data_IF_284937953776
#
_entry.id   IF_284937953776
#
_cell.length_a   1.000
_cell.length_b   1.000
_cell.length_c   1.000
_cell.angle_alpha   90.00
_cell.angle_beta   90.00
_cell.angle_gamma   90.00
#
_symmetry.space_group_name_H-M   'P 1'
#
loop_
_entity.id
_entity.type
_entity.pdbx_description
1 polymer ?
#
# COMPACT_ATOMS: atom_id res chain seq x y z
N UNK A 1 17.40 -39.07 -43.51
CA UNK A 1 17.14 -40.26 -42.37
C UNK A 1 18.12 -39.68 -41.42
N UNK A 2 17.75 -38.94 -40.38
CA UNK A 2 18.20 -38.60 -39.47
C UNK A 2 17.26 -38.65 -38.12
N UNK A 3 18.13 -39.53 -37.16
CA UNK A 3 17.80 -39.90 -36.15
C UNK A 3 18.44 -39.22 -35.11
N UNK A 4 17.15 -38.60 -34.30
CA UNK A 4 17.50 -37.71 -33.53
C UNK A 4 17.61 -38.89 -31.89
N UNK A 5 18.96 -38.77 -31.23
CA UNK A 5 19.15 -39.68 -30.12
C UNK A 5 18.54 -38.52 -28.93
N UNK A 6 17.21 -39.24 -28.74
CA UNK A 6 16.96 -38.53 -27.52
C UNK A 6 17.91 -39.19 -25.90
N UNK A 7 18.36 -38.12 -25.46
CA UNK A 7 18.80 -38.37 -23.82
C UNK A 7 17.86 -38.30 -22.61
N UNK A 8 17.94 -39.62 -22.22
CA UNK A 8 16.58 -39.66 -21.03
C UNK A 8 17.73 -39.75 -19.91
N UNK A 9 17.76 -37.94 -19.41
CA UNK A 9 18.46 -38.08 -17.71
C UNK A 9 17.34 -38.25 -16.83
N UNK A 10 17.87 -39.39 -16.50
CA UNK A 10 17.46 -40.19 -15.21
C UNK A 10 17.86 -39.38 -13.80
N UNK A 11 16.67 -38.53 -13.16
CA UNK A 11 17.04 -37.72 -12.03
C UNK A 11 16.71 -38.78 -11.20
N UNK A 12 17.58 -39.59 -10.48
CA UNK A 12 17.46 -39.78 -9.18
C UNK A 12 17.11 -38.82 -7.85
N UNK A 13 15.49 -38.98 -7.94
CA UNK A 13 14.99 -38.24 -6.82
C UNK A 13 15.22 -38.80 -5.73
N UNK A 14 16.20 -38.38 -4.92
CA UNK A 14 16.56 -38.54 -3.85
C UNK A 14 15.72 -37.97 -3.17
N UNK A 15 15.08 -38.90 -2.50
CA UNK A 15 14.01 -38.52 -1.21
C UNK A 15 14.55 -38.20 0.09
N UNK A 16 15.05 -36.71 -0.32
CA UNK A 16 14.68 -35.79 1.19
C UNK A 16 13.90 -35.94 1.61
N UNK A 17 13.42 -36.07 2.78
CA UNK A 17 12.00 -36.02 3.67
C UNK A 17 12.28 -34.13 3.95
N UNK A 18 11.59 -33.20 3.30
CA UNK A 18 11.48 -32.07 3.44
C UNK A 18 11.23 -31.85 4.40
N UNK A 19 12.67 -31.39 5.26
CA UNK A 19 12.38 -30.74 6.72
C UNK A 19 11.67 -28.96 6.37
N UNK A 20 10.39 -29.31 6.83
CA UNK A 20 9.75 -28.28 6.89
C UNK A 20 9.96 -27.44 8.21
N UNK A 21 11.01 -26.25 7.94
CA UNK A 21 11.46 -25.53 9.18
C UNK A 21 10.14 -24.60 9.48
N UNK A 22 9.99 -24.93 10.65
CA UNK A 22 8.90 -24.08 11.23
C UNK A 22 9.06 -22.77 11.46
N UNK A 23 8.13 -22.02 11.48
CA UNK A 23 8.81 -20.15 11.36
C UNK A 23 8.87 -20.13 12.96
N UNK A 24 10.07 -19.84 13.11
CA UNK A 24 10.11 -19.15 14.40
C UNK A 24 9.71 -17.74 15.15
N UNK A 25 9.36 -17.64 16.05
CA UNK A 25 8.88 -16.57 16.82
C UNK A 25 10.13 -15.44 16.33
N UNK A 26 10.23 -14.38 15.64
CA UNK A 26 10.84 -13.30 15.41
C UNK A 26 10.31 -11.69 15.97
N UNK A 27 11.37 -11.44 16.89
CA UNK A 27 11.16 -9.85 17.40
C UNK A 27 10.82 -8.78 15.78
N UNK A 28 11.78 -9.43 15.31
CA UNK A 28 11.31 -7.95 14.02
C UNK A 28 10.15 -8.18 13.08
N UNK A 29 9.83 -9.74 13.35
CA UNK A 29 8.22 -9.69 12.84
C UNK A 29 7.39 -9.20 13.84
N UNK A 30 7.22 -9.63 14.81
CA UNK A 30 6.57 -8.90 16.04
C UNK A 30 6.28 -6.90 15.84
N UNK A 31 7.69 -6.78 15.81
CA UNK A 31 7.75 -5.10 15.81
C UNK A 31 6.67 -4.75 14.49
N UNK A 32 7.18 -5.04 12.91
CA UNK A 32 6.60 -4.80 11.94
C UNK A 32 4.61 -5.23 11.92
N UNK A 33 4.46 -6.09 12.88
CA UNK A 33 2.81 -6.49 13.24
C UNK A 33 2.54 -5.41 14.07
N UNK A 34 3.15 -4.76 14.90
CA UNK A 34 2.82 -3.97 16.05
C UNK A 34 2.84 -2.53 14.97
N UNK A 35 3.30 -1.96 14.08
CA UNK A 35 3.76 -0.84 13.50
C UNK A 35 2.58 -0.95 12.17
N UNK A 36 2.13 -1.72 11.69
CA UNK A 36 1.24 -2.36 10.57
C UNK A 36 -0.27 -2.86 10.80
N UNK A 37 -0.55 -3.22 12.07
CA UNK A 37 -1.94 -3.94 12.57
C UNK A 37 -2.99 -2.83 12.27
N UNK A 38 -2.81 -1.54 12.38
CA UNK A 38 -4.24 -0.72 12.34
C UNK A 38 -3.93 -0.39 10.95
N UNK A 39 -3.28 -0.21 10.41
CA UNK A 39 -3.20 -0.11 8.51
C UNK A 39 -4.23 -1.31 8.29
N UNK A 40 -3.31 -2.39 8.62
CA UNK A 40 -3.77 -3.78 8.25
C UNK A 40 -5.64 -3.78 8.71
N UNK A 41 -6.00 -3.24 9.87
CA UNK A 41 -7.56 -3.32 10.09
C UNK A 41 -8.05 -2.43 9.36
N UNK A 42 -7.54 -0.83 9.07
CA UNK A 42 -8.12 -0.06 8.35
C UNK A 42 -8.65 -0.66 6.62
N UNK A 43 -7.96 -1.40 5.96
CA UNK A 43 -7.68 -1.95 5.09
C UNK A 43 -8.58 -2.97 4.84
N UNK A 44 -8.84 -3.77 5.97
CA UNK A 44 -10.17 -4.74 6.19
C UNK A 44 -11.20 -4.47 6.34
N UNK A 45 -11.39 -3.20 6.95
CA UNK A 45 -12.57 -2.54 7.12
C UNK A 45 -12.90 -1.64 5.59
N UNK A 46 -12.24 -1.09 5.15
CA UNK A 46 -12.44 -0.60 4.00
C UNK A 46 -13.03 -1.43 2.46
N UNK A 47 -11.67 -2.95 3.09
CA UNK A 47 -11.30 -3.47 1.30
C UNK A 47 -11.89 -4.85 1.59
N UNK A 48 -12.24 -5.06 2.93
CA UNK A 48 -13.18 -6.58 3.16
C UNK A 48 -11.98 -7.84 3.10
N UNK A 49 -10.71 -7.07 3.08
CA UNK A 49 -9.56 -8.56 2.76
C UNK A 49 -9.40 -8.61 4.56
N UNK A 50 -8.89 -9.23 5.37
CA UNK A 50 -8.84 -9.97 6.66
C UNK A 50 -7.03 -8.99 6.68
N UNK A 51 -7.06 -8.35 8.05
CA UNK A 51 -6.28 -7.62 8.64
C UNK A 51 -4.98 -8.50 8.71
N UNK A 52 -5.26 -10.06 9.23
CA UNK A 52 -4.44 -11.00 9.37
C UNK A 52 -3.24 -11.74 8.16
N UNK A 53 -4.21 -11.88 6.58
CA UNK A 53 -3.94 -11.79 5.84
C UNK A 53 -2.95 -11.24 5.34
N UNK A 54 -3.17 -9.86 5.43
CA UNK A 54 -2.59 -8.51 5.03
C UNK A 54 -1.37 -8.36 5.47
N UNK A 55 -1.60 -8.48 6.95
CA UNK A 55 -0.32 -8.93 7.57
C UNK A 55 1.36 -9.80 7.51
N UNK A 56 0.53 -10.79 7.30
CA UNK A 56 1.19 -12.27 6.79
C UNK A 56 1.80 -11.96 5.90
N UNK A 57 1.04 -11.71 4.94
CA UNK A 57 1.68 -11.13 3.52
C UNK A 57 2.59 -10.38 3.39
N UNK A 58 2.26 -8.87 3.67
CA UNK A 58 3.13 -7.92 3.62
C UNK A 58 4.61 -8.41 4.53
N UNK A 59 4.69 -9.60 5.89
CA UNK A 59 6.31 -9.77 6.41
C UNK A 59 6.49 -10.69 5.44
N UNK A 60 5.99 -11.70 4.79
CA UNK A 60 6.40 -12.84 3.67
C UNK A 60 7.13 -12.15 2.37
N UNK A 61 6.06 -11.36 1.97
CA UNK A 61 6.49 -10.71 0.72
C UNK A 61 8.30 -9.63 0.83
N UNK A 62 8.10 -9.08 1.99
CA UNK A 62 9.09 -7.73 1.79
C UNK A 62 10.14 -8.46 3.37
N UNK A 63 10.12 -9.72 3.97
CA UNK A 63 11.16 -10.32 5.06
C UNK A 63 10.71 -9.07 5.82
N UNK A 64 9.55 -8.37 6.34
CA UNK A 64 9.10 -7.51 7.13
C UNK A 64 9.62 -6.08 7.00
N UNK A 65 9.35 -5.65 5.78
CA UNK A 65 10.29 -4.64 4.82
C UNK A 65 11.51 -4.18 5.05
N UNK A 66 12.07 -5.46 5.12
CA UNK A 66 13.57 -5.87 4.62
C UNK A 66 14.34 -5.80 3.87
N UNK A 67 13.32 -6.34 2.90
CA UNK A 67 14.11 -6.64 1.88
C UNK A 67 14.64 -5.76 0.77
N UNK A 68 15.84 -6.05 0.28
CA UNK A 68 16.39 -5.14 -1.21
C UNK A 68 14.87 -4.44 -1.59
N UNK A 69 14.25 -4.76 -2.36
CA UNK A 69 13.19 -4.62 -3.03
C UNK A 69 12.02 -3.75 -2.31
N UNK A 70 11.79 -3.75 -0.74
CA UNK A 70 10.84 -3.20 -0.01
C UNK A 70 11.45 -1.96 0.29
N UNK A 71 12.77 -1.98 0.43
CA UNK A 71 13.82 -0.56 0.93
C UNK A 71 13.80 0.22 0.25
N UNK A 72 14.46 -0.13 -1.12
CA UNK A 72 14.06 0.50 -2.54
C UNK A 72 12.97 1.31 -3.52
N UNK A 73 11.77 0.19 -2.81
CA UNK A 73 10.14 0.83 -2.98
C UNK A 73 9.41 0.66 -2.68
N UNK A 74 9.61 0.90 -1.94
CA UNK A 74 8.71 0.88 -0.31
C UNK A 74 7.44 -0.19 -0.82
N UNK A 75 7.60 -1.09 -1.56
CA UNK A 75 6.96 -2.31 -1.93
C UNK A 75 6.88 -3.66 -1.15
N UNK A 76 6.05 -3.66 0.46
CA UNK A 76 5.92 -4.93 0.67
C UNK A 76 5.13 -6.07 0.33
N UNK A 77 4.57 -5.66 -0.95
CA UNK A 77 3.80 -6.82 -1.23
C UNK A 77 4.24 -7.58 -2.41
N UNK A 78 5.40 -7.19 -3.16
CA UNK A 78 5.90 -7.46 -4.12
C UNK A 78 5.15 -7.56 -5.64
N UNK A 79 4.78 -6.00 -5.72
CA UNK A 79 3.46 -5.94 -6.82
C UNK A 79 4.13 -5.49 -8.01
N UNK A 80 4.34 -6.66 -9.16
CA UNK A 80 4.51 -6.03 -10.30
C UNK A 80 3.83 -4.87 -11.01
N UNK A 81 4.62 -4.29 -12.01
CA UNK A 81 4.47 -3.22 -13.09
C UNK A 81 2.53 -3.17 -13.47
N UNK A 82 2.55 -4.68 -14.39
CA UNK A 82 1.33 -5.01 -15.02
C UNK A 82 0.84 -3.66 -15.48
N UNK A 83 1.57 -2.38 -16.18
CA UNK A 83 0.56 -1.38 -16.83
C UNK A 83 0.46 0.05 -15.84
N UNK A 84 1.26 -0.52 -14.97
CA UNK A 84 1.56 0.62 -13.57
C UNK A 84 2.47 1.75 -14.52
N UNK A 85 1.91 3.18 -14.11
CA UNK A 85 2.72 4.69 -15.18
C UNK A 85 3.07 5.32 -13.64
N UNK A 86 3.06 4.81 -12.47
CA UNK A 86 4.08 5.12 -11.31
C UNK A 86 5.72 5.40 -10.87
N UNK A 87 6.07 5.58 -10.33
CA UNK A 87 7.71 5.20 -10.17
C UNK A 87 7.81 3.96 -10.48
N UNK A 88 9.56 2.99 -10.63
CA UNK A 88 9.45 1.55 -10.97
C UNK A 88 10.52 1.63 -10.68
N UNK A 89 11.07 0.25 -9.90
CA UNK A 89 12.15 -0.04 -9.90
C UNK A 89 12.27 -1.30 -10.52
N UNK A 90 13.40 -2.09 -10.86
CA UNK A 90 13.74 -3.52 -11.38
C UNK A 90 14.72 -4.32 -10.44
N UNK A 91 14.05 -5.27 -10.30
CA UNK A 91 14.52 -6.32 -9.43
C UNK A 91 14.69 -8.01 -9.85
N UNK A 92 15.65 -8.52 -9.69
CA UNK A 92 15.55 -9.95 -10.24
C UNK A 92 14.91 -10.92 -9.17
N UNK A 93 14.13 -11.17 -9.30
CA UNK A 93 13.07 -12.04 -8.83
C UNK A 93 12.90 -13.50 -9.36
N UNK A 94 11.99 -14.16 -9.94
CA UNK A 94 11.63 -15.14 -10.67
C UNK A 94 12.48 -15.35 -12.08
N UNK A 95 12.49 -13.41 -12.57
CA UNK A 95 13.41 -13.37 -13.91
C UNK A 95 14.35 -12.11 -13.42
N UNK A 96 15.13 -11.98 -14.32
CA UNK A 96 16.01 -10.98 -14.25
C UNK A 96 15.49 -9.78 -14.80
N UNK A 97 16.00 -8.73 -13.75
CA UNK A 97 15.21 -7.17 -13.97
C UNK A 97 13.68 -6.85 -14.53
N UNK A 98 13.10 -7.68 -13.47
CA UNK A 98 11.60 -7.79 -13.61
C UNK A 98 11.12 -6.30 -13.16
N UNK A 99 10.09 -5.90 -13.69
CA UNK A 99 9.28 -4.43 -12.85
C UNK A 99 8.36 -4.66 -11.84
N UNK A 100 8.71 -3.81 -10.93
CA UNK A 100 7.76 -3.61 -9.46
C UNK A 100 7.43 -2.19 -9.50
N UNK A 101 6.40 -1.85 -8.59
CA UNK A 101 5.73 -1.04 -8.59
C UNK A 101 6.64 0.02 -7.62
N UNK A 102 7.03 0.93 -7.47
CA UNK A 102 7.51 1.80 -6.61
C UNK A 102 6.42 2.96 -5.64
N UNK A 103 6.97 3.36 -4.69
CA UNK A 103 5.71 3.96 -3.79
C UNK A 103 6.40 4.69 -2.75
N UNK A 104 5.73 6.02 -2.50
CA UNK A 104 6.54 6.94 -1.84
C UNK A 104 6.49 6.86 -0.43
N UNK A 105 5.81 5.88 0.35
CA UNK A 105 6.44 5.44 1.13
C UNK A 105 5.34 3.62 1.75
N UNK A 106 5.38 2.98 2.98
CA UNK A 106 5.05 1.71 2.57
C UNK A 106 3.42 1.56 2.57
N UNK A 107 2.90 2.46 2.88
CA UNK A 107 1.19 2.74 3.36
C UNK A 107 0.72 2.75 2.00
N UNK A 108 0.67 3.58 0.68
CA UNK A 108 0.79 3.36 -0.20
C UNK A 108 0.92 1.76 -1.18
N UNK A 109 2.20 0.98 -0.66
CA UNK A 109 1.63 -0.39 -1.13
C UNK A 109 0.40 -1.09 -0.38
N UNK A 110 0.13 -0.89 0.97
CA UNK A 110 -1.12 -1.66 1.30
C UNK A 110 -2.30 -1.18 0.98
N UNK A 111 -2.54 0.20 0.62
CA UNK A 111 -3.58 1.01 -0.12
C UNK A 111 -3.55 0.04 -1.46
N UNK A 112 -2.68 0.19 -2.31
CA UNK A 112 -2.39 -0.57 -3.95
C UNK A 112 -2.38 -2.00 -3.80
N UNK A 113 -2.35 -2.55 -2.90
CA UNK A 113 -2.23 -3.76 -2.53
C UNK A 113 -4.19 -4.66 -2.29
N UNK A 114 -4.37 -3.60 -1.09
CA UNK A 114 -5.86 -3.90 -1.18
C UNK A 114 -6.82 -3.77 -2.58
N UNK A 115 -6.23 -2.46 -3.23
CA UNK A 115 -7.25 -2.52 -4.46
C UNK A 115 -6.57 -3.57 -5.62
N UNK A 116 -5.04 -3.97 -5.88
CA UNK A 116 -5.23 -5.04 -6.31
C UNK A 116 -5.96 -6.41 -6.38
N UNK A 117 -6.25 -7.02 -5.29
CA UNK A 117 -7.28 -8.11 -4.85
C UNK A 117 -8.26 -7.54 -5.22
N UNK A 118 -9.30 -6.28 -5.05
CA UNK A 118 -10.08 -6.11 -5.11
C UNK A 118 -10.79 -5.70 -6.46
N UNK A 119 -10.00 -5.28 -7.09
CA UNK A 119 -9.71 -5.08 -8.92
C UNK A 119 -10.31 -5.79 -9.82
N UNK A 120 -9.23 -7.16 -8.91
CA UNK A 120 -9.09 -8.26 -10.25
C UNK A 120 -9.93 -9.54 -10.17
N UNK A 121 -10.66 -9.43 -11.12
CA UNK A 121 -11.57 -10.51 -11.31
C UNK A 121 -10.72 -12.16 -10.76
N UNK A 122 -9.56 -12.29 -10.93
CA UNK A 122 -9.03 -13.49 -10.47
C UNK A 122 -9.27 -13.80 -9.19
N UNK A 123 -9.34 -12.35 -8.21
CA UNK A 123 -9.58 -12.83 -6.91
C UNK A 123 -11.11 -12.59 -5.93
N UNK A 124 -12.30 -12.35 -6.99
CA UNK A 124 -12.80 -11.96 -6.78
C UNK A 124 -14.07 -12.99 -5.89
N UNK A 125 -13.97 -14.09 -5.87
CA UNK A 125 -14.73 -15.43 -4.55
C UNK A 125 -14.08 -15.41 -3.78
N UNK A 126 -12.48 -14.64 -3.71
CA UNK A 126 -12.19 -14.51 -2.04
C UNK A 126 -13.25 -13.84 -1.07
N UNK A 127 -13.67 -13.06 -1.87
CA UNK A 127 -14.73 -11.92 -0.99
C UNK A 127 -15.88 -12.62 -1.05
N UNK A 128 -16.18 -13.38 -0.88
CA UNK A 128 -17.33 -14.42 -0.52
C UNK A 128 -17.29 -15.12 0.76
N UNK A 129 -16.08 -15.05 1.47
CA UNK A 129 -15.28 -15.81 2.46
C UNK A 129 -15.65 -14.90 3.46
N UNK A 130 -16.00 -15.33 4.82
CA UNK A 130 -15.89 -14.42 5.76
C UNK A 130 -14.56 -13.50 6.28
N UNK A 131 -14.39 -12.33 6.96
CA UNK A 131 -12.83 -11.56 7.10
C UNK A 131 -12.39 -12.44 8.39
N UNK A 132 -12.62 -13.03 9.03
CA UNK A 132 -12.46 -14.21 9.81
C UNK A 132 -11.85 -15.55 9.83
N UNK A 133 -12.23 -16.18 8.53
CA UNK A 133 -11.63 -17.26 7.80
C UNK A 133 -10.59 -17.13 7.21
N UNK A 134 -9.32 -16.78 7.67
CA UNK A 134 -8.10 -16.54 7.16
C UNK A 134 -7.45 -17.82 6.58
N UNK A 135 -7.98 -19.19 6.99
CA UNK A 135 -7.46 -20.18 6.44
C UNK A 135 -7.84 -20.11 5.23
N UNK A 136 -9.17 -20.22 5.14
CA UNK A 136 -9.62 -20.30 3.36
C UNK A 136 -9.84 -19.12 2.94
N UNK A 137 -8.90 -17.71 3.26
CA UNK A 137 -8.19 -16.83 2.35
C UNK A 137 -7.30 -17.05 2.05
N UNK A 138 -6.51 -18.05 2.58
CA UNK A 138 -5.07 -18.23 2.71
C UNK A 138 -4.88 -19.24 1.24
N UNK A 139 -5.68 -20.19 1.37
CA UNK A 139 -6.13 -20.99 0.34
C UNK A 139 -6.05 -20.86 -0.85
N UNK A 140 -7.09 -19.57 -1.08
CA UNK A 140 -7.86 -18.99 -1.95
C UNK A 140 -6.47 -18.55 -2.60
N UNK A 141 -6.09 -18.03 -1.78
CA UNK A 141 -5.00 -16.68 -2.67
C UNK A 141 -4.51 -17.65 -3.65
N UNK A 142 -3.33 -18.80 -2.84
CA UNK A 142 -2.67 -19.40 -3.43
C UNK A 142 -3.08 -20.31 -4.58
N UNK A 143 -4.56 -20.42 -4.92
CA UNK A 143 -5.32 -21.42 -5.81
C UNK A 143 -5.31 -20.23 -6.66
N UNK A 144 -5.91 -19.00 -6.41
CA UNK A 144 -5.60 -17.72 -7.39
C UNK A 144 -4.33 -17.74 -7.88
N UNK A 145 -3.56 -18.28 -7.80
CA UNK A 145 -2.21 -18.05 -8.25
C UNK A 145 -1.31 -16.72 -7.50
N UNK A 146 -1.51 -15.86 -6.39
CA UNK A 146 -1.04 -15.28 -5.95
C UNK A 146 0.17 -14.90 -5.73
N UNK A 147 1.05 -16.72 -5.39
CA UNK A 147 2.00 -16.75 -5.43
C UNK A 147 2.33 -18.39 -6.11
N UNK A 148 3.48 -18.89 -6.88
CA UNK A 148 3.87 -19.85 -7.26
C UNK A 148 4.30 -21.02 -6.22
N UNK A 149 5.12 -20.85 -5.19
CA UNK A 149 5.13 -21.65 -3.90
C UNK A 149 3.82 -22.70 -3.53
N UNK A 150 4.43 -23.44 -3.49
CA UNK A 150 3.31 -24.69 -2.84
C UNK A 150 3.14 -24.86 -1.30
N UNK A 151 4.00 -23.94 -0.63
CA UNK A 151 3.96 -23.67 0.42
C UNK A 151 3.50 -22.77 1.01
N UNK A 152 3.12 -22.08 0.03
CA UNK A 152 2.11 -20.16 0.23
C UNK A 152 1.38 -19.98 1.49
N UNK A 153 0.11 -20.71 1.36
CA UNK A 153 -0.75 -20.68 2.03
C UNK A 153 -1.17 -21.58 3.61
N UNK A 154 0.09 -22.32 3.55
CA UNK A 154 0.55 -22.77 5.22
C UNK A 154 1.91 -22.21 5.95
N UNK A 155 2.33 -21.53 5.11
CA UNK A 155 3.41 -20.20 5.41
C UNK A 155 2.11 -19.30 6.44
N UNK A 156 1.81 -18.55 5.19
CA UNK A 156 0.67 -17.84 5.87
C UNK A 156 0.17 -17.97 7.12
N UNK A 157 -0.93 -18.86 6.82
CA UNK A 157 -1.65 -19.99 8.04
C UNK A 157 -0.64 -19.47 9.28
N UNK A 158 0.94 -20.65 9.16
CA UNK A 158 1.65 -20.67 9.95
C UNK A 158 2.32 -19.14 11.03
N UNK A 159 2.25 -18.10 10.21
CA UNK A 159 2.54 -16.69 10.82
C UNK A 159 1.39 -16.42 11.42
N UNK A 160 -0.10 -16.33 10.75
CA UNK A 160 -0.95 -15.60 11.51
C UNK A 160 -1.43 -16.26 12.89
N UNK A 161 -1.08 -17.48 12.88
CA UNK A 161 -1.16 -18.50 14.11
C UNK A 161 -0.05 -18.65 15.28
N UNK A 162 0.98 -17.99 14.88
CA UNK A 162 2.23 -18.00 15.71
C UNK A 162 2.04 -16.50 16.49
N UNK A 163 1.44 -15.61 15.73
CA UNK A 163 1.66 -14.41 16.15
C UNK A 163 0.38 -13.66 16.62
N UNK A 164 -0.93 -14.87 16.33
CA UNK A 164 -2.17 -14.65 17.03
C UNK A 164 -2.66 -13.32 16.21
N UNK A 165 -2.42 -13.29 15.01
CA UNK A 165 -3.01 -12.32 14.35
C UNK A 165 -4.35 -12.47 13.56
N UNK A 166 -5.31 -13.56 13.65
CA UNK A 166 -6.95 -13.56 13.50
C UNK A 166 -7.64 -12.58 14.70
N UNK A 167 -6.95 -12.41 15.91
CA UNK A 167 -7.52 -11.80 16.89
C UNK A 167 -7.61 -10.08 15.94
N UNK A 168 -6.95 -9.58 15.02
CA UNK A 168 -7.30 -8.68 14.30
C UNK A 168 -8.43 -8.38 13.41
N UNK A 169 -9.04 -9.65 12.76
CA UNK A 169 -10.02 -10.02 11.52
C UNK A 169 -11.55 -9.97 12.65
N UNK A 170 -11.95 -10.46 13.93
CA UNK A 170 -12.49 -9.98 14.93
C UNK A 170 -13.24 -8.88 15.17
N UNK A 171 -12.49 -8.06 14.72
CA UNK A 171 -12.71 -6.11 15.15
C UNK A 171 -12.79 -5.78 16.57
N UNK A 172 -11.79 -6.70 17.29
CA UNK A 172 -11.40 -6.18 19.25
C UNK A 172 -10.25 -5.29 19.08
N UNK A 173 -9.74 -4.79 18.17
CA UNK A 173 -9.07 -3.25 18.69
C UNK A 173 -10.36 -2.30 19.00
N UNK A 174 -9.93 -1.60 20.11
CA UNK A 174 -9.86 -0.03 20.07
C UNK A 174 -11.13 0.08 19.13
N UNK A 175 -12.34 0.21 18.69
CA UNK A 175 -12.72 0.73 17.32
C UNK A 175 -12.12 1.85 17.11
N UNK A 176 -10.99 2.03 16.14
CA UNK A 176 -10.97 3.34 15.81
C UNK A 176 -12.71 3.18 14.73
N UNK A 177 -13.23 4.60 15.88
CA UNK A 177 -14.33 4.95 15.08
C UNK A 177 -13.86 5.90 13.64
N UNK A 178 -13.34 4.82 12.84
CA UNK A 178 -13.62 4.97 11.31
C UNK A 178 -15.27 5.69 11.44
N UNK A 179 -14.86 7.43 11.54
CA UNK A 179 -16.55 8.49 11.80
C UNK A 179 -17.26 7.21 10.46
N UNK A 180 -18.62 6.71 11.31
CA UNK A 180 -19.47 5.38 10.97
C UNK A 180 -19.73 6.05 9.38
N UNK A 181 -19.20 4.96 8.35
CA UNK A 181 -19.33 5.39 7.08
C UNK A 181 -18.17 6.59 6.65
N UNK A 182 -16.62 5.88 6.15
CA UNK A 182 -16.50 6.71 5.10
C UNK A 182 -17.04 6.15 3.94
N UNK A 183 -18.31 7.00 3.92
CA UNK A 183 -19.49 7.23 2.58
C UNK A 183 -18.48 8.11 2.14
N UNK A 184 -18.07 7.49 0.93
CA UNK A 184 -17.33 8.81 -0.56
C UNK A 184 -18.40 9.54 -0.65
N UNK A 185 -19.12 10.68 -0.07
CA UNK A 185 -20.38 11.21 -0.41
C UNK A 185 -20.71 10.84 -1.63
N UNK A 186 -22.38 10.67 -1.64
CA UNK A 186 -22.79 9.91 -3.22
C UNK A 186 -22.19 10.99 -4.53
N UNK A 187 -21.98 12.50 -3.97
CA UNK A 187 -21.50 13.46 -4.90
C UNK A 187 -20.18 12.95 -5.27
N UNK A 188 -19.31 12.29 -5.06
CA UNK A 188 -17.98 12.04 -5.60
C UNK A 188 -18.26 10.06 -6.06
N UNK A 189 -18.65 10.04 -5.78
CA UNK A 189 -19.15 8.14 -6.31
C UNK A 189 -20.04 7.91 -7.47
N UNK A 190 -20.48 8.40 -7.98
CA UNK A 190 -21.85 8.48 -9.23
C UNK A 190 -21.46 9.01 -10.46
N UNK A 191 -20.37 10.07 -10.44
CA UNK A 191 -20.15 9.95 -11.86
C UNK A 191 -18.38 10.13 -12.27
N UNK A 192 -17.83 9.96 -11.37
CA UNK A 192 -16.44 10.06 -11.19
C UNK A 192 -15.34 9.40 -11.82
N UNK A 193 -14.69 10.08 -13.47
CA UNK A 193 -13.94 9.16 -14.31
C UNK A 193 -12.89 9.04 -13.20
N UNK A 194 -12.29 9.68 -12.13
CA UNK A 194 -11.20 9.67 -11.15
C UNK A 194 -11.64 8.38 -9.95
N UNK A 195 -10.71 7.70 -9.59
CA UNK A 195 -10.90 6.93 -8.39
C UNK A 195 -10.70 7.75 -6.93
N UNK A 196 -11.61 7.95 -6.01
CA UNK A 196 -11.54 8.76 -5.05
C UNK A 196 -10.95 8.19 -3.81
N UNK A 197 -10.52 8.05 -3.16
CA UNK A 197 -9.39 7.28 -2.65
C UNK A 197 -9.19 8.57 -1.19
N UNK A 198 -9.86 7.46 -0.33
CA UNK A 198 -9.43 7.97 1.17
C UNK A 198 -8.58 7.93 1.50
N UNK A 199 -7.67 9.44 2.16
CA UNK A 199 -6.78 8.94 3.41
C UNK A 199 -6.93 10.34 4.07
N UNK A 200 -6.27 9.89 5.47
CA UNK A 200 -6.20 11.09 6.71
C UNK A 200 -7.32 11.77 6.88
N UNK A 201 -8.84 11.16 6.95
CA UNK A 201 -9.54 11.75 7.08
C UNK A 201 -10.36 12.34 5.91
N UNK A 202 -9.38 12.37 5.30
CA UNK A 202 -9.90 13.44 3.74
C UNK A 202 -9.86 12.29 2.89
N UNK A 203 -10.50 13.09 1.19
CA UNK A 203 -10.13 12.52 0.10
C UNK A 203 -8.97 13.00 -0.96
N UNK A 204 -8.41 12.00 -1.82
CA UNK A 204 -8.02 12.41 -2.90
C UNK A 204 -8.25 11.82 -4.23
N UNK A 205 -7.36 12.52 -5.09
CA UNK A 205 -7.87 11.57 -6.59
C UNK A 205 -5.97 11.94 -6.92
N UNK A 206 -5.97 10.88 -8.18
CA UNK A 206 -4.60 11.04 -8.90
C UNK A 206 -4.84 11.54 -9.99
N UNK A 207 -3.95 12.48 -10.37
CA UNK A 207 -4.43 13.58 -11.97
C UNK A 207 -3.55 12.40 -13.04
N UNK A 208 -4.18 12.22 -14.06
CA UNK A 208 -3.62 12.04 -14.89
C UNK A 208 -3.23 12.93 -16.01
N UNK A 209 -2.05 12.20 -17.04
CA UNK A 209 -1.98 13.32 -17.87
C UNK A 209 -3.42 14.38 -18.32
N UNK A 210 -2.73 15.70 -18.44
CA UNK A 210 -3.80 17.03 -19.12
C UNK A 210 -4.67 17.31 -18.56
N UNK A 211 -5.02 16.69 -16.64
CA UNK A 211 -5.81 17.45 -15.86
C UNK A 211 -5.32 18.22 -15.77
N UNK A 212 -6.72 19.57 -15.12
CA UNK A 212 -6.28 20.42 -14.21
C UNK A 212 -7.39 20.91 -13.23
N UNK A 213 -7.00 22.06 -12.42
CA UNK A 213 -7.96 21.72 -11.27
C UNK A 213 -9.66 22.09 -11.85
N UNK A 214 -9.63 22.63 -12.96
CA UNK A 214 -11.18 22.88 -13.56
C UNK A 214 -11.79 21.21 -14.24
N UNK A 215 -10.80 20.62 -14.62
CA UNK A 215 -11.24 19.30 -15.19
C UNK A 215 -11.72 18.46 -14.32
N UNK A 216 -10.28 17.73 -12.98
CA UNK A 216 -10.72 17.80 -11.67
C UNK A 216 -12.00 18.35 -10.90
N UNK A 217 -11.93 19.31 -11.10
CA UNK A 217 -13.32 19.98 -10.48
C UNK A 217 -15.18 19.62 -10.86
N UNK A 218 -15.26 19.84 -11.54
CA UNK A 218 -16.14 18.92 -13.14
C UNK A 218 -16.17 17.89 -12.41
N UNK A 219 -15.20 16.89 -12.31
CA UNK A 219 -15.42 15.63 -12.22
C UNK A 219 -15.96 14.93 -11.25
N UNK A 220 -15.23 15.57 -10.17
CA UNK A 220 -15.48 15.41 -8.77
C UNK A 220 -16.56 15.90 -8.01
N UNK A 221 -17.24 16.76 -8.89
CA UNK A 221 -18.07 17.68 -8.20
C UNK A 221 -18.06 19.16 -7.01
N UNK A 222 -16.50 19.13 -7.23
CA UNK A 222 -15.98 20.40 -6.03
C UNK A 222 -15.92 21.66 -7.56
N UNK A 223 -16.19 22.78 -6.91
CA UNK A 223 -15.91 24.05 -7.44
C UNK A 223 -14.40 24.33 -7.30
N UNK A 224 -13.40 24.19 -8.52
CA UNK A 224 -12.26 23.86 -9.06
C UNK A 224 -11.04 25.17 -8.37
N UNK A 225 -12.24 26.44 -8.17
CA UNK A 225 -11.24 27.26 -7.31
C UNK A 225 -10.82 26.90 -5.85
N UNK A 226 -11.99 25.79 -5.23
CA UNK A 226 -11.88 25.63 -3.62
C UNK A 226 -11.06 24.84 -3.69
N UNK A 227 -10.92 23.73 -4.92
CA UNK A 227 -9.98 22.64 -4.88
C UNK A 227 -8.53 23.24 -5.02
N UNK A 228 -8.38 23.96 -5.79
CA UNK A 228 -6.85 24.31 -5.81
C UNK A 228 -6.77 25.06 -4.43
N UNK A 229 -7.27 25.73 -3.82
CA UNK A 229 -6.63 26.02 -2.16
C UNK A 229 -6.91 25.13 -1.04
N UNK A 230 -8.03 23.76 -1.87
CA UNK A 230 -7.59 22.43 -0.86
C UNK A 230 -5.93 22.36 -0.93
N UNK A 231 -5.49 22.50 -1.80
CA UNK A 231 -4.21 22.13 -2.44
C UNK A 231 -2.90 23.18 -2.31
N UNK A 232 -3.78 24.21 -1.58
CA UNK A 232 -2.53 25.31 -1.50
C UNK A 232 -1.73 25.92 -2.64
N UNK A 233 -2.59 25.86 -3.87
CA UNK A 233 -2.07 26.23 -5.19
C UNK A 233 -3.34 27.59 -5.86
N UNK A 234 -2.87 28.57 -6.80
CA UNK A 234 -3.95 28.73 -7.79
C UNK A 234 -4.53 27.73 -8.37
N UNK A 235 -5.53 28.21 -9.23
CA UNK A 235 -6.58 27.65 -9.75
C UNK A 235 -6.13 27.50 -10.98
N UNK A 236 -5.26 28.13 -12.02
CA UNK A 236 -4.55 28.18 -13.04
C UNK A 236 -2.82 27.70 -13.07
N UNK A 237 -2.57 27.02 -11.79
CA UNK A 237 -1.06 26.07 -12.21
C UNK A 237 -1.14 24.66 -12.53
N UNK A 238 -0.07 24.35 -13.48
CA UNK A 238 -0.23 23.00 -13.47
C UNK A 238 -0.62 22.20 -12.98
N UNK A 239 -1.10 20.97 -13.14
CA UNK A 239 -1.11 19.78 -12.53
C UNK A 239 -0.31 18.72 -13.59
N UNK A 240 0.72 18.12 -12.40
CA UNK A 240 1.38 16.53 -12.89
C UNK A 240 0.64 15.47 -12.84
N UNK A 241 1.12 14.44 -14.07
CA UNK A 241 0.65 13.40 -13.75
C UNK A 241 1.02 12.23 -12.51
N UNK A 242 0.29 12.09 -12.20
CA UNK A 242 0.61 11.23 -10.74
C UNK A 242 0.31 12.39 -9.16
N UNK A 243 0.06 12.97 -9.92
CA UNK A 243 -0.33 14.17 -8.54
C UNK A 243 -1.44 13.94 -7.55
N UNK A 244 -1.73 13.85 -5.88
CA UNK A 244 -2.37 13.67 -5.08
C UNK A 244 -3.34 15.23 -5.81
N UNK A 245 -4.67 15.12 -5.66
CA UNK A 245 -5.37 16.38 -5.83
C UNK A 245 -6.44 16.14 -4.53
N UNK A 246 -6.66 16.84 -3.54
CA UNK A 246 -7.39 16.70 -2.15
C UNK A 246 -8.22 17.16 -2.55
N UNK A 247 -9.78 16.77 -2.02
CA UNK A 247 -10.95 17.09 -2.31
C UNK A 247 -11.65 17.76 -0.83
N UNK A 248 -10.74 18.39 0.10
CA UNK A 248 -10.95 19.06 0.88
C UNK A 248 -10.02 19.42 1.71
N UNK A 249 -9.98 20.25 2.69
CA UNK A 249 -8.42 20.63 3.22
C UNK A 249 -7.94 20.02 3.57
N UNK A 250 -6.82 20.06 3.35
CA UNK A 250 -5.73 19.03 4.37
C UNK A 250 -5.86 18.93 5.71
N UNK A 251 -5.25 18.25 6.47
CA UNK A 251 -5.18 18.21 7.92
C UNK A 251 -3.91 19.21 8.28
N UNK A 252 -3.92 18.84 9.92
CA UNK A 252 -2.61 19.74 10.71
C UNK A 252 -1.46 18.52 10.32
N UNK A 253 -1.86 17.33 10.67
CA UNK A 253 -0.96 16.74 10.58
C UNK A 253 -1.41 15.14 10.09
N UNK A 254 -0.44 14.66 9.78
CA UNK A 254 -0.44 13.36 9.36
C UNK A 254 -1.46 12.07 10.04
N UNK A 255 -1.88 10.92 9.65
CA UNK A 255 -2.79 10.16 9.74
C UNK A 255 -2.04 9.46 11.78
N UNK A 256 -2.69 9.43 12.24
CA UNK A 256 -2.28 9.36 13.79
C UNK A 256 -0.95 7.80 13.80
N UNK A 257 -1.36 7.19 12.63
CA UNK A 257 -0.36 5.56 12.52
C UNK A 257 0.72 6.36 12.08
N UNK A 258 1.32 7.82 11.94
CA UNK A 258 2.49 8.60 11.63
C UNK A 258 3.36 8.95 12.93
N UNK A 259 2.45 8.62 14.50
CA UNK A 259 2.89 9.06 15.67
C UNK A 259 4.44 8.76 15.97
N UNK A 260 5.60 9.55 16.14
CA UNK A 260 7.09 8.88 16.30
C UNK A 260 7.32 8.31 15.27
N UNK A 261 6.43 8.75 14.21
CA UNK A 261 7.40 8.08 12.87
C UNK A 261 8.59 9.46 12.22
N UNK A 262 9.47 9.25 12.28
CA UNK A 262 10.28 10.23 11.50
C UNK A 262 10.38 10.08 9.96
N UNK A 263 9.75 11.15 9.03
CA UNK A 263 10.26 10.67 7.48
C UNK A 263 11.50 11.65 7.37
N UNK A 264 12.55 10.65 6.53
CA UNK A 264 13.98 11.47 5.70
C UNK A 264 13.81 11.67 4.60
N UNK A 265 13.93 12.72 4.14
CA UNK A 265 13.67 13.17 2.89
C UNK A 265 14.67 12.76 1.58
N UNK A 266 14.19 12.39 1.07
CA UNK A 266 14.46 12.03 -0.14
C UNK A 266 15.01 13.00 -1.27
N UNK A 267 15.76 12.11 -2.39
CA UNK A 267 15.95 12.69 -3.59
C UNK A 267 14.88 13.06 -4.03
N UNK A 268 14.95 14.53 -4.70
CA UNK A 268 13.46 14.91 -5.69
C UNK A 268 12.06 15.38 -4.72
N UNK A 269 12.44 15.12 -3.16
CA UNK A 269 11.45 15.85 -2.81
C UNK A 269 11.52 17.11 -1.96
N UNK A 270 10.47 17.86 -2.17
CA UNK A 270 9.97 19.13 -1.58
C UNK A 270 9.21 19.15 -0.49
N UNK A 271 9.48 20.26 0.28
CA UNK A 271 8.57 20.59 2.05
C UNK A 271 6.52 20.58 1.25
N UNK A 272 6.91 21.26 -0.28
CA UNK A 272 4.88 21.11 -0.71
C UNK A 272 4.73 19.32 -1.13
N UNK A 273 5.83 18.82 -1.98
CA UNK A 273 5.37 17.62 -1.86
C UNK A 273 5.27 16.31 -1.39
N UNK A 274 5.89 16.93 0.03
CA UNK A 274 5.38 15.89 1.02
C UNK A 274 4.31 16.25 1.87
N UNK A 275 4.23 17.92 2.14
CA UNK A 275 2.58 18.07 2.90
C UNK A 275 1.47 17.15 1.75
N UNK A 276 2.14 17.11 0.58
CA UNK A 276 0.65 16.38 -0.60
C UNK A 276 0.69 15.16 -0.57
N UNK A 277 1.52 14.11 -0.51
CA UNK A 277 1.69 13.25 0.15
C UNK A 277 1.10 12.94 1.35
N UNK A 278 1.37 13.38 2.00
CA UNK A 278 0.62 12.73 3.72
C UNK A 278 -0.61 13.71 4.33
N UNK A 279 -1.34 14.34 3.45
CA UNK A 279 -2.20 15.53 3.46
C UNK A 279 -2.40 16.35 4.78
N UNK A 280 -0.58 16.28 4.84
CA UNK A 280 -0.43 17.53 5.73
C UNK A 280 -1.01 19.23 5.44
N UNK A 281 -1.36 20.21 5.59
CA UNK A 281 -1.06 21.62 5.30
C UNK A 281 0.45 22.02 5.30
N UNK A 282 1.40 22.67 4.39
CA UNK A 282 2.41 23.10 4.17
C UNK A 282 2.67 23.66 5.28
N UNK A 283 2.19 24.71 5.50
CA UNK A 283 2.62 25.56 6.84
C UNK A 283 2.62 24.95 8.31
N UNK A 284 1.74 23.58 8.62
CA UNK A 284 1.56 23.00 9.81
C UNK A 284 2.99 21.92 9.37
N UNK A 285 3.17 21.67 9.06
CA UNK A 285 4.73 20.72 8.51
C UNK A 285 5.91 21.45 8.78
N UNK A 286 5.85 22.78 8.35
CA UNK A 286 7.13 23.37 9.00
C UNK A 286 6.95 23.91 10.31
N UNK A 287 5.68 24.20 10.42
CA UNK A 287 5.77 24.56 11.65
C UNK A 287 5.73 23.16 13.52
N UNK A 288 5.77 22.06 12.91
CA UNK A 288 6.23 20.75 13.26
C UNK A 288 7.94 20.74 13.50
N UNK A 289 8.04 20.86 12.72
CA UNK A 289 9.34 20.68 12.33
C UNK A 289 10.44 22.08 12.94
N UNK A 290 9.71 23.05 13.06
CA UNK A 290 10.31 24.30 13.79
C UNK A 290 11.21 25.14 12.57
N UNK A 291 10.83 25.00 11.68
CA UNK A 291 11.20 25.40 10.37
C UNK A 291 10.51 26.74 9.49
N UNK A 292 11.52 27.70 9.16
CA UNK A 292 10.92 28.38 8.74
C UNK A 292 10.52 28.07 7.12
N UNK A 293 9.24 29.35 6.41
CA UNK A 293 8.85 28.77 5.23
C UNK A 293 9.89 28.46 4.14
N UNK A 294 10.93 29.13 4.55
CA UNK A 294 12.05 29.55 3.13
C UNK A 294 13.50 28.20 3.50
N UNK A 295 12.96 27.94 4.50
CA UNK A 295 14.05 26.25 4.95
C UNK A 295 14.50 25.21 3.57
N UNK A 296 15.10 25.11 3.12
CA UNK A 296 15.52 24.29 2.18
C UNK A 296 15.69 22.86 2.55
N UNK A 297 14.61 22.10 2.27
CA UNK A 297 15.45 20.57 2.68
C UNK A 297 16.21 20.07 1.89
N UNK A 298 17.36 19.15 2.71
CA UNK A 298 18.18 18.46 2.13
C UNK A 298 17.66 17.01 2.26
N UNK A 299 18.50 16.17 1.91
CA UNK A 299 18.46 14.37 1.34
C UNK A 299 18.77 14.03 2.90
N UNK A 300 18.15 12.98 3.41
CA UNK A 300 18.49 12.57 5.05
C UNK A 300 17.84 13.36 6.14
N UNK A 301 17.48 15.05 5.95
CA UNK A 301 16.58 15.42 7.01
C UNK A 301 15.47 15.29 7.39
N UNK A 302 15.47 14.57 8.75
CA UNK A 302 14.39 13.83 9.69
C UNK A 302 13.35 15.09 9.66
N UNK A 303 11.98 14.80 9.22
CA UNK A 303 10.87 15.75 9.74
C UNK A 303 9.70 14.86 10.34
N UNK A 304 8.85 15.28 11.39
CA UNK A 304 8.44 14.55 11.99
C UNK A 304 6.79 14.94 11.06
N UNK A 305 5.89 14.50 10.82
CA UNK A 305 5.00 14.48 10.66
C UNK A 305 3.67 14.60 11.08
N UNK A 306 3.37 14.31 12.23
CA UNK A 306 2.70 14.48 13.57
C UNK A 306 3.35 14.72 15.11
#
# INVERSE_FOLDING_TARGET
MNRSIFFVFLFILGLFPGVSHAISWNKTYQAYFDYYKDVAISQMQQYGIPASITLAQGVLESGAGQSELARKSNNHFGIKCNGWTGRKVYHDDDERGECFRAYDNPLDSYIDHSLFLRNSQRYSRLFQLKKTDYKGWAKGLKACGYATSPTYASRLIEIIELYGLDKYDKGGGKSFETPSSVVVPQTYAQASQHQVIPFNDNFYVVARQGDTFQSIGKDVSVDYRRLAKFNERDKDDPIEEGERIWLKKKRRHAPKEYKGYVYRVEAGDSMYGIAQRFGIRLKNLYKMNDLEPDYVIQVGDPLRLR
#
